data_IF_103226838161
#
_entry.id   IF_103226838161
#
_cell.length_a   1.000
_cell.length_b   1.000
_cell.length_c   1.000
_cell.angle_alpha   90.00
_cell.angle_beta   90.00
_cell.angle_gamma   90.00
#
_symmetry.space_group_name_H-M   'P 1'
#
loop_
_entity.id
_entity.type
_entity.pdbx_description
1 polymer ?
#
# COMPACT_ATOMS: atom_id res chain seq x y z
N UNK A 1 -61.92 -11.34 -0.24
CA UNK A 1 -62.25 -12.26 1.18
C UNK A 1 -61.40 -13.20 1.57
N UNK A 2 -60.04 -13.05 2.19
CA UNK A 2 -59.45 -14.53 2.46
C UNK A 2 -59.02 -15.48 2.28
N UNK A 3 -57.94 -16.36 2.50
CA UNK A 3 -56.77 -16.03 3.09
C UNK A 3 -56.06 -17.38 2.54
N UNK A 4 -54.70 -16.90 1.61
CA UNK A 4 -53.97 -17.84 2.74
C UNK A 4 -53.76 -19.21 3.34
N UNK A 5 -52.75 -20.10 2.85
CA UNK A 5 -51.53 -20.20 3.42
C UNK A 5 -50.07 -21.24 2.83
N UNK A 6 -49.48 -20.96 3.13
CA UNK A 6 -47.91 -21.52 2.53
C UNK A 6 -47.86 -23.08 2.92
N UNK A 7 -46.81 -23.29 2.07
CA UNK A 7 -45.77 -24.29 2.37
C UNK A 7 -45.04 -25.18 1.85
N UNK A 8 -43.83 -24.74 2.01
CA UNK A 8 -42.20 -25.06 1.09
C UNK A 8 -42.00 -26.43 1.87
N UNK A 9 -41.72 -27.92 1.49
CA UNK A 9 -41.13 -28.63 1.84
C UNK A 9 -40.48 -29.79 0.37
N UNK A 10 -39.45 -29.99 -0.48
CA UNK A 10 -38.19 -31.11 -0.59
C UNK A 10 -39.31 -32.38 -0.89
N UNK A 11 -38.66 -33.03 -1.78
CA UNK A 11 -38.06 -34.04 -2.09
C UNK A 11 -37.45 -34.84 -3.10
N UNK A 12 -36.21 -35.38 -3.24
CA UNK A 12 -35.86 -35.58 -4.23
C UNK A 12 -35.97 -36.90 -5.06
N UNK A 13 -35.23 -37.03 -6.52
CA UNK A 13 -35.62 -38.25 -7.04
C UNK A 13 -34.11 -38.27 -7.37
N UNK A 14 -32.97 -38.85 -7.30
CA UNK A 14 -31.94 -39.42 -8.10
C UNK A 14 -32.73 -40.97 -9.21
N UNK A 15 -32.47 -41.07 -10.54
CA UNK A 15 -31.60 -42.16 -10.67
C UNK A 15 -31.87 -41.71 -12.67
N UNK A 16 -30.72 -41.90 -13.38
CA UNK A 16 -31.19 -42.07 -14.68
C UNK A 16 -29.56 -41.94 -15.65
N UNK A 17 -28.44 -42.44 -15.49
CA UNK A 17 -27.23 -42.54 -16.54
C UNK A 17 -27.73 -42.22 -17.96
N UNK A 18 -27.01 -41.48 -18.27
CA UNK A 18 -27.01 -41.47 -20.01
C UNK A 18 -25.51 -40.61 -20.36
N UNK A 19 -24.24 -41.11 -20.02
CA UNK A 19 -23.15 -40.43 -21.09
C UNK A 19 -23.28 -40.02 -22.37
N UNK A 20 -23.78 -38.46 -22.69
CA UNK A 20 -23.87 -38.28 -23.99
C UNK A 20 -23.73 -36.81 -23.51
N UNK A 21 -22.52 -36.38 -24.40
CA UNK A 21 -22.19 -34.56 -24.95
C UNK A 21 -22.13 -33.59 -23.98
N UNK A 22 -21.03 -33.22 -23.33
CA UNK A 22 -21.29 -32.46 -22.14
C UNK A 22 -21.92 -31.23 -22.35
N UNK A 23 -22.96 -30.80 -21.34
CA UNK A 23 -23.77 -29.65 -21.57
C UNK A 23 -23.06 -28.32 -21.33
N UNK A 24 -23.36 -27.27 -22.23
CA UNK A 24 -22.13 -26.17 -21.57
C UNK A 24 -23.40 -24.97 -21.06
N UNK A 25 -23.49 -24.88 -19.43
CA UNK A 25 -24.50 -23.52 -19.26
C UNK A 25 -23.53 -22.11 -19.15
N UNK A 26 -23.73 -21.51 -19.91
CA UNK A 26 -23.40 -20.17 -19.72
C UNK A 26 -23.72 -19.65 -18.48
N UNK A 27 -22.88 -19.56 -17.26
CA UNK A 27 -23.33 -19.05 -16.06
C UNK A 27 -22.93 -17.17 -16.31
N UNK A 28 -24.12 -16.65 -15.85
CA UNK A 28 -24.25 -15.04 -16.00
C UNK A 28 -23.61 -15.06 -14.05
N UNK A 29 -22.29 -13.80 -14.92
CA UNK A 29 -21.07 -13.38 -14.22
C UNK A 29 -20.93 -13.54 -12.94
N UNK A 30 -22.04 -13.70 -12.19
CA UNK A 30 -22.16 -13.36 -10.49
C UNK A 30 -22.27 -14.25 -9.63
N UNK A 31 -21.74 -15.94 -10.46
CA UNK A 31 -21.55 -17.04 -9.37
C UNK A 31 -20.96 -18.29 -10.34
N UNK A 32 -19.62 -17.64 -10.61
CA UNK A 32 -18.75 -18.90 -10.84
C UNK A 32 -17.76 -19.15 -10.41
N UNK A 33 -17.77 -20.23 -9.33
CA UNK A 33 -16.95 -20.87 -8.25
C UNK A 33 -16.16 -22.12 -8.23
N UNK A 34 -14.91 -21.42 -8.52
CA UNK A 34 -13.42 -23.10 -8.34
C UNK A 34 -13.70 -23.04 -6.46
N UNK A 35 -13.36 -24.65 -6.63
CA UNK A 35 -12.57 -25.49 -5.46
C UNK A 35 -11.74 -25.85 -5.68
N UNK A 36 -10.32 -25.16 -4.86
CA UNK A 36 -8.84 -26.05 -5.35
C UNK A 36 -9.03 -26.96 -3.91
N UNK A 37 -8.65 -28.57 -4.33
CA UNK A 37 -8.66 -29.15 -3.46
C UNK A 37 -7.08 -30.19 -3.88
N UNK A 38 -6.23 -30.65 -3.65
CA UNK A 38 -5.34 -31.40 -3.23
C UNK A 38 -5.45 -32.49 -4.76
N UNK A 39 -6.65 -32.51 -5.19
CA UNK A 39 -6.47 -33.54 -6.32
C UNK A 39 -6.39 -32.60 -7.82
N UNK A 40 -6.94 -31.39 -8.00
CA UNK A 40 -6.57 -30.14 -8.14
C UNK A 40 -5.55 -28.88 -8.35
N UNK A 41 -5.11 -29.42 -6.95
CA UNK A 41 -3.79 -27.73 -7.01
C UNK A 41 -2.92 -27.58 -7.41
N UNK A 42 -2.19 -28.44 -8.13
CA UNK A 42 -1.34 -27.99 -9.16
C UNK A 42 -1.57 -27.62 -10.73
N UNK A 43 -3.23 -27.58 -11.06
CA UNK A 43 -4.08 -27.12 -11.84
C UNK A 43 -4.17 -25.69 -11.82
N UNK A 44 -4.59 -25.33 -10.40
CA UNK A 44 -4.34 -23.92 -9.58
C UNK A 44 -3.50 -22.97 -9.35
N UNK A 45 -2.60 -23.71 -8.60
CA UNK A 45 -1.60 -22.88 -8.19
C UNK A 45 0.04 -23.70 -8.83
N UNK A 46 1.26 -22.33 -9.43
CA UNK A 46 2.42 -22.55 -9.50
C UNK A 46 3.52 -22.63 -8.13
N UNK A 47 3.90 -23.42 -8.59
CA UNK A 47 5.52 -23.66 -7.50
C UNK A 47 6.33 -22.41 -8.19
N UNK A 48 6.96 -22.00 -7.28
CA UNK A 48 8.14 -20.93 -7.30
C UNK A 48 9.24 -21.21 -6.51
N UNK A 49 10.63 -20.75 -6.72
CA UNK A 49 11.96 -21.01 -6.13
C UNK A 49 12.40 -22.40 -5.64
N UNK A 50 12.57 -22.98 -4.63
CA UNK A 50 12.87 -24.38 -4.30
C UNK A 50 12.15 -25.09 -3.79
N UNK A 51 10.24 -24.49 -3.94
CA UNK A 51 9.49 -25.50 -3.35
C UNK A 51 9.26 -26.83 -4.43
N UNK A 52 8.56 -27.87 -3.00
CA UNK A 52 8.25 -29.18 -4.02
C UNK A 52 6.57 -29.26 -3.21
N UNK A 53 6.06 -30.34 -3.93
CA UNK A 53 4.89 -30.73 -3.62
C UNK A 53 4.79 -32.20 -3.48
N UNK A 54 4.33 -32.17 -2.36
CA UNK A 54 3.95 -34.04 -2.41
C UNK A 54 2.53 -34.47 -2.02
N UNK A 55 1.82 -34.28 -3.45
CA UNK A 55 0.39 -34.65 -3.24
C UNK A 55 0.06 -36.29 -2.94
N UNK A 56 0.33 -36.78 -2.05
CA UNK A 56 0.51 -38.08 -1.00
C UNK A 56 -0.29 -37.15 0.56
N UNK A 57 0.67 -36.13 0.37
CA UNK A 57 0.54 -35.91 1.88
C UNK A 57 -0.45 -34.21 1.56
N UNK A 58 -0.47 -34.11 0.57
CA UNK A 58 -1.20 -32.42 0.11
C UNK A 58 -0.32 -31.32 0.88
N UNK A 59 0.95 -31.52 0.58
CA UNK A 59 1.92 -30.32 1.43
C UNK A 59 2.69 -30.16 0.27
N UNK A 60 2.98 -28.69 0.38
CA UNK A 60 4.48 -28.11 -0.59
C UNK A 60 4.92 -27.25 0.72
N UNK A 61 6.42 -27.75 0.12
CA UNK A 61 7.78 -27.57 1.22
C UNK A 61 7.84 -26.65 0.57
N UNK A 62 7.88 -25.36 1.04
CA UNK A 62 8.33 -23.68 0.87
C UNK A 62 9.73 -23.85 1.25
N UNK A 63 10.19 -23.83 1.95
CA UNK A 63 11.83 -24.64 2.40
C UNK A 63 11.64 -25.76 3.46
N UNK A 64 13.20 -26.33 2.83
CA UNK A 64 13.81 -27.05 3.90
C UNK A 64 14.43 -26.60 4.93
N UNK A 65 14.70 -27.00 6.18
CA UNK A 65 15.53 -26.48 7.01
C UNK A 65 17.34 -26.23 6.57
N UNK A 66 17.51 -25.44 5.69
CA UNK A 66 18.84 -25.19 5.04
C UNK A 66 18.30 -23.48 4.93
N UNK A 67 19.55 -22.85 5.53
CA UNK A 67 20.04 -21.50 5.04
C UNK A 67 20.00 -21.11 3.31
N UNK A 68 19.55 -19.98 3.08
CA UNK A 68 19.63 -19.25 1.70
C UNK A 68 18.45 -20.19 0.46
N UNK A 69 17.37 -20.07 0.84
CA UNK A 69 16.32 -21.03 0.19
C UNK A 69 15.10 -20.27 0.14
N UNK A 70 14.81 -19.84 -0.63
CA UNK A 70 13.22 -19.16 -1.32
C UNK A 70 12.28 -20.13 -1.81
N UNK A 71 11.20 -20.00 -1.29
CA UNK A 71 9.85 -20.81 -1.95
C UNK A 71 8.76 -20.30 -1.97
N UNK A 72 7.69 -20.85 -2.92
CA UNK A 72 6.61 -20.07 -2.99
C UNK A 72 5.29 -20.62 -3.89
N UNK A 73 4.39 -20.91 -3.54
CA UNK A 73 2.84 -20.99 -4.42
C UNK A 73 1.77 -19.61 -4.59
N UNK A 74 1.45 -19.78 -5.60
CA UNK A 74 1.19 -18.76 -6.09
C UNK A 74 -0.19 -18.95 -7.32
N UNK A 75 -1.31 -18.52 -7.08
CA UNK A 75 -2.51 -18.96 -7.86
C UNK A 75 -2.47 -18.21 -9.25
N UNK A 76 -2.57 -18.98 -10.30
CA UNK A 76 -2.39 -19.11 -11.64
C UNK A 76 -3.62 -18.09 -12.19
N UNK A 77 -4.45 -17.55 -11.53
CA UNK A 77 -5.50 -16.40 -12.16
C UNK A 77 -5.61 -15.63 -10.86
N UNK A 78 -6.40 -14.19 -11.15
CA UNK A 78 -6.89 -13.66 -10.35
C UNK A 78 -8.26 -14.08 -9.77
N UNK A 79 -8.89 -13.48 -8.76
CA UNK A 79 -9.74 -13.77 -7.76
C UNK A 79 -10.82 -11.96 -7.96
N UNK A 80 -11.96 -12.80 -8.21
CA UNK A 80 -12.79 -11.52 -8.10
C UNK A 80 -13.51 -10.92 -6.49
N UNK A 81 -12.55 -9.68 -6.24
CA UNK A 81 -12.26 -9.25 -5.17
C UNK A 81 -13.95 -8.83 -4.84
N UNK A 82 -15.35 -8.72 -5.52
CA UNK A 82 -16.09 -8.53 -5.22
C UNK A 82 -16.95 -9.53 -4.14
N UNK A 83 -16.51 -11.09 -4.27
CA UNK A 83 -17.34 -11.91 -4.18
C UNK A 83 -16.45 -12.60 -2.87
N UNK A 84 -17.09 -12.77 -2.08
CA UNK A 84 -16.48 -13.57 -0.64
C UNK A 84 -15.41 -15.15 -1.41
N UNK A 85 -14.01 -15.17 -0.53
CA UNK A 85 -13.44 -16.49 -0.99
C UNK A 85 -13.36 -17.07 1.08
N UNK A 86 -12.82 -18.33 0.64
CA UNK A 86 -12.46 -18.77 1.81
C UNK A 86 -11.47 -19.87 1.04
N UNK A 87 -10.11 -19.58 2.37
CA UNK A 87 -8.71 -20.67 2.01
C UNK A 87 -8.86 -21.27 3.15
N UNK A 88 -9.05 -22.50 3.33
CA UNK A 88 -8.61 -23.60 4.60
C UNK A 88 -7.24 -24.15 4.04
N UNK A 89 -6.29 -24.37 5.09
CA UNK A 89 -4.84 -24.93 5.00
C UNK A 89 -4.03 -25.13 5.89
N UNK A 90 -3.24 -26.18 6.14
CA UNK A 90 -2.48 -26.02 7.03
C UNK A 90 -1.16 -25.41 6.80
N UNK A 91 -0.44 -24.37 8.03
CA UNK A 91 1.03 -23.95 7.80
C UNK A 91 1.34 -24.59 9.28
N UNK A 92 3.11 -25.19 8.56
CA UNK A 92 4.40 -25.67 9.31
C UNK A 92 5.49 -24.57 9.67
N UNK A 93 5.58 -23.90 10.78
CA UNK A 93 6.60 -22.61 10.65
C UNK A 93 7.65 -23.61 10.73
N UNK A 94 7.79 -24.57 11.19
CA UNK A 94 9.15 -25.56 11.67
C UNK A 94 9.50 -25.72 12.94
N UNK A 95 10.29 -26.03 13.43
CA UNK A 95 11.06 -26.77 14.41
C UNK A 95 11.58 -25.31 15.35
N UNK A 96 11.90 -24.30 15.22
CA UNK A 96 12.54 -23.61 15.41
C UNK A 96 11.86 -22.03 15.40
N UNK A 97 11.77 -21.46 17.11
CA UNK A 97 11.37 -20.04 16.59
C UNK A 97 12.36 -19.31 17.22
N UNK A 98 12.33 -17.96 17.14
CA UNK A 98 13.18 -16.55 17.48
C UNK A 98 14.23 -17.23 18.15
N UNK A 99 14.12 -17.70 19.45
CA UNK A 99 15.31 -18.29 20.16
C UNK A 99 16.21 -19.36 19.71
N UNK A 100 15.64 -19.89 18.75
CA UNK A 100 16.02 -21.51 18.40
C UNK A 100 16.82 -21.06 16.79
N UNK A 101 17.14 -20.25 16.12
CA UNK A 101 17.58 -19.71 14.93
C UNK A 101 16.28 -20.33 14.03
N UNK A 102 15.09 -20.19 14.42
CA UNK A 102 13.66 -19.74 13.34
C UNK A 102 13.98 -18.74 12.41
N UNK A 103 13.92 -19.34 11.12
CA UNK A 103 13.49 -17.55 9.71
C UNK A 103 13.19 -18.22 8.95
N UNK A 104 12.75 -17.22 7.74
CA UNK A 104 12.54 -16.12 8.09
C UNK A 104 10.74 -15.80 8.34
N UNK A 105 10.08 -17.12 7.81
CA UNK A 105 8.62 -16.56 8.29
C UNK A 105 7.51 -17.10 6.82
N UNK A 106 6.25 -17.49 6.79
CA UNK A 106 5.20 -17.49 6.10
C UNK A 106 4.33 -16.70 6.03
N UNK A 107 4.58 -15.53 4.49
CA UNK A 107 3.59 -14.59 3.85
C UNK A 107 2.90 -15.42 2.98
N UNK A 108 1.21 -14.98 3.73
CA UNK A 108 -0.09 -15.32 2.86
C UNK A 108 -0.36 -13.73 2.34
N UNK A 109 -0.37 -13.08 0.87
CA UNK A 109 -0.67 -12.12 0.76
C UNK A 109 -2.31 -12.14 -0.68
N UNK A 110 -2.88 -11.16 -0.89
CA UNK A 110 -3.47 -11.20 -1.57
C UNK A 110 -3.33 -9.26 -2.22
N UNK A 111 -3.27 -9.42 -3.32
CA UNK A 111 -2.15 -8.12 -3.78
C UNK A 111 -2.98 -7.70 -5.58
N UNK A 112 -2.94 -6.90 -5.90
CA UNK A 112 -3.61 -5.99 -6.92
C UNK A 112 -2.06 -6.34 -8.23
N UNK A 113 -0.91 -6.80 -7.80
CA UNK A 113 -0.27 -6.98 -8.79
C UNK A 113 -0.20 -8.01 -9.85
N UNK A 114 0.61 -8.37 -10.81
CA UNK A 114 0.96 -9.55 -11.76
C UNK A 114 0.65 -10.83 -10.89
N UNK A 115 0.19 -11.90 -11.78
CA UNK A 115 -0.28 -13.46 -11.43
C UNK A 115 0.75 -13.98 -11.32
N UNK A 116 1.76 -14.48 -10.04
CA UNK A 116 2.89 -15.30 -9.61
C UNK A 116 3.62 -14.21 -9.26
N UNK A 117 3.42 -12.94 -8.85
CA UNK A 117 4.27 -11.68 -8.01
C UNK A 117 4.63 -12.25 -6.72
N UNK A 118 5.46 -11.82 -6.18
CA UNK A 118 5.87 -11.84 -4.32
C UNK A 118 6.60 -11.31 -3.72
N UNK A 119 6.31 -10.76 -2.81
CA UNK A 119 7.17 -9.74 -2.15
C UNK A 119 8.37 -10.19 -2.23
N UNK A 120 9.37 -9.23 -1.26
CA UNK A 120 10.53 -9.24 -1.31
C UNK A 120 11.05 -10.58 0.12
N UNK A 121 11.82 -11.25 -0.11
CA UNK A 121 12.26 -12.24 0.50
C UNK A 121 13.03 -12.11 1.62
N UNK A 122 13.85 -12.90 2.94
CA UNK A 122 14.12 -12.89 3.49
C UNK A 122 13.15 -11.54 5.07
N UNK A 123 13.49 -10.84 5.64
CA UNK A 123 12.85 -9.71 6.34
C UNK A 123 11.70 -9.21 5.93
N UNK A 124 11.40 -9.57 4.48
CA UNK A 124 10.30 -8.98 3.94
C UNK A 124 9.05 -9.94 4.09
N UNK A 125 9.29 -11.39 4.18
CA UNK A 125 8.63 -12.44 4.47
C UNK A 125 7.32 -13.15 3.51
N UNK A 126 8.39 -12.76 1.94
CA UNK A 126 7.47 -12.53 0.82
C UNK A 126 6.04 -11.85 0.46
N UNK A 127 6.54 -10.51 1.53
CA UNK A 127 5.25 -9.87 1.35
C UNK A 127 5.46 -8.13 1.04
N UNK A 128 6.83 -7.85 1.42
CA UNK A 128 7.43 -6.90 1.60
C UNK A 128 7.22 -6.36 0.11
N UNK A 129 6.91 -4.98 -0.66
CA UNK A 129 6.84 -4.46 -2.09
C UNK A 129 6.31 -4.72 -2.80
N UNK A 130 4.98 -5.79 -2.86
CA UNK A 130 3.87 -5.80 -3.05
C UNK A 130 3.58 -4.61 -3.23
N UNK A 131 2.48 -4.88 -4.75
CA UNK A 131 1.63 -3.38 -4.94
C UNK A 131 0.79 -3.79 -4.01
N UNK A 132 -0.20 -2.59 -3.97
CA UNK A 132 -1.20 -2.53 -2.73
C UNK A 132 -2.18 -3.69 -2.15
N UNK A 133 -1.69 -4.13 -1.12
CA UNK A 133 -2.16 -5.84 -0.69
C UNK A 133 -2.60 -6.07 0.66
N UNK A 134 -2.88 -6.97 1.10
CA UNK A 134 -3.63 -7.11 2.38
C UNK A 134 -3.40 -9.34 3.15
N UNK A 135 -3.07 -9.53 4.12
CA UNK A 135 -2.85 -10.52 4.33
C UNK A 135 -2.49 -11.00 5.43
N UNK A 136 -1.46 -11.85 5.98
CA UNK A 136 -1.17 -12.55 6.72
C UNK A 136 0.07 -12.61 6.89
N UNK A 137 0.77 -12.56 7.80
CA UNK A 137 2.48 -12.92 8.34
C UNK A 137 2.42 -13.78 9.65
N UNK A 138 3.44 -14.89 8.98
CA UNK A 138 3.67 -15.61 10.04
C UNK A 138 5.10 -15.90 10.66
N UNK A 139 5.33 -14.90 11.00
CA UNK A 139 6.67 -14.73 11.36
C UNK A 139 7.95 -15.02 12.44
N UNK A 140 9.16 -15.95 12.04
CA UNK A 140 9.78 -16.69 13.28
C UNK A 140 10.59 -15.93 13.32
N UNK A 141 11.38 -14.77 12.57
CA UNK A 141 12.44 -13.84 12.82
C UNK A 141 12.28 -12.29 12.96
N UNK A 142 11.52 -11.82 13.95
CA UNK A 142 11.43 -10.72 14.02
C UNK A 142 12.71 -9.39 14.34
N UNK A 143 12.91 -8.42 13.90
CA UNK A 143 13.95 -7.67 14.29
C UNK A 143 13.99 -6.77 14.93
N UNK A 144 15.08 -6.60 15.94
CA UNK A 144 15.48 -6.16 17.31
C UNK A 144 14.97 -4.66 16.88
N UNK A 145 14.48 -3.80 17.33
CA UNK A 145 13.98 -2.32 17.36
C UNK A 145 13.82 -1.82 15.89
N UNK A 146 12.96 -2.88 15.30
CA UNK A 146 12.14 -2.35 14.09
C UNK A 146 11.43 -3.21 13.49
N UNK A 147 10.32 -3.79 14.54
CA UNK A 147 8.69 -3.17 13.09
C UNK A 147 7.59 -3.77 14.50
N UNK A 148 7.53 -3.71 15.93
CA UNK A 148 6.62 -3.56 16.87
C UNK A 148 8.06 -3.21 18.17
N UNK A 149 7.20 -2.02 18.88
CA UNK A 149 7.74 -1.33 19.81
C UNK A 149 7.45 -2.18 21.15
N UNK A 150 7.60 -3.31 20.86
CA UNK A 150 7.64 -4.22 22.55
C UNK A 150 9.02 -5.12 23.10
N UNK A 151 9.01 -5.56 23.95
CA UNK A 151 10.83 -5.67 24.73
C UNK A 151 10.57 -7.13 24.83
N UNK A 152 9.46 -7.84 24.31
CA UNK A 152 9.74 -9.18 24.55
C UNK A 152 9.32 -9.61 22.82
N UNK A 153 10.51 -9.96 22.30
CA UNK A 153 10.61 -10.20 20.78
C UNK A 153 10.30 -11.75 20.33
N UNK A 154 8.89 -12.11 20.32
CA UNK A 154 8.77 -13.49 20.28
C UNK A 154 7.76 -13.62 18.99
N UNK A 155 7.85 -14.87 18.53
CA UNK A 155 7.75 -15.00 16.78
C UNK A 155 6.53 -14.98 16.85
N UNK A 156 5.73 -14.54 15.75
CA UNK A 156 4.30 -14.00 15.98
C UNK A 156 3.61 -14.24 14.75
N UNK A 157 2.14 -13.72 14.99
CA UNK A 157 1.48 -14.14 13.19
C UNK A 157 0.37 -12.40 13.55
N UNK A 158 0.48 -12.07 12.54
CA UNK A 158 -0.47 -10.38 12.21
C UNK A 158 -0.91 -10.51 10.81
N UNK A 159 -1.86 -9.50 11.03
CA UNK A 159 -2.55 -8.94 9.76
C UNK A 159 -1.76 -7.67 9.11
N UNK A 160 -1.81 -7.73 7.90
CA UNK A 160 -1.35 -6.19 7.50
C UNK A 160 -1.65 -5.68 6.04
N UNK A 161 -1.33 -4.77 6.13
CA UNK A 161 -1.81 -4.15 4.66
C UNK A 161 -0.23 -3.35 4.45
N UNK A 162 -0.24 -3.59 2.54
CA UNK A 162 0.89 -2.62 1.97
C UNK A 162 -0.01 -1.71 1.18
N UNK A 163 0.79 -0.58 1.11
CA UNK A 163 0.13 0.26 0.22
C UNK A 163 1.52 0.68 -0.69
N UNK A 164 0.79 1.56 -1.76
CA UNK A 164 1.80 1.46 -2.93
C UNK A 164 3.27 2.44 -2.61
N UNK A 165 3.37 3.10 -1.25
CA UNK A 165 4.75 4.00 -1.17
C UNK A 165 5.62 2.94 -0.23
N UNK A 166 5.46 1.72 -0.04
CA UNK A 166 6.13 1.08 0.49
C UNK A 166 7.87 0.23 -0.17
N UNK A 167 8.46 1.42 -0.85
CA UNK A 167 9.56 0.54 -1.47
C UNK A 167 10.83 0.59 -0.81
N UNK A 168 10.93 0.89 0.58
CA UNK A 168 11.71 0.95 1.31
C UNK A 168 12.22 -0.26 1.65
N UNK A 169 13.65 -0.58 1.86
CA UNK A 169 14.27 -1.93 2.87
C UNK A 169 13.77 -2.00 4.19
N UNK A 170 13.43 -0.73 4.71
CA UNK A 170 13.09 -0.18 6.40
C UNK A 170 11.86 0.00 6.44
N UNK A 171 10.66 -0.24 5.17
CA UNK A 171 9.94 0.29 5.25
C UNK A 171 8.55 -0.76 6.35
N UNK A 172 8.48 -0.56 7.15
CA UNK A 172 7.59 -1.49 8.18
C UNK A 172 5.84 -1.43 7.49
N UNK A 173 6.23 -2.80 7.24
CA UNK A 173 4.77 -3.38 6.90
C UNK A 173 3.94 -2.97 8.31
N UNK A 174 2.51 -2.10 7.41
CA UNK A 174 1.81 -1.74 8.49
C UNK A 174 0.70 -2.57 9.06
N UNK A 175 1.01 -3.20 10.43
CA UNK A 175 0.48 -4.48 10.84
C UNK A 175 -0.86 -4.05 11.54
N UNK A 176 -2.15 -4.58 11.07
CA UNK A 176 -3.32 -3.85 11.14
C UNK A 176 -4.14 -5.46 11.73
N UNK A 177 -5.53 -5.43 12.69
CA UNK A 177 -6.38 -6.48 12.73
C UNK A 177 -5.87 -7.15 14.31
N UNK A 178 -4.57 -6.40 14.80
CA UNK A 178 -4.44 -7.08 15.82
C UNK A 178 -3.40 -8.70 15.90
N UNK A 179 -2.15 -8.64 16.82
CA UNK A 179 -0.99 -9.37 17.09
C UNK A 179 -1.21 -10.92 18.10
N UNK A 180 -0.74 -11.93 17.57
CA UNK A 180 -0.52 -12.86 18.16
C UNK A 180 0.95 -13.29 18.28
N UNK A 181 1.72 -13.13 19.95
CA UNK A 181 2.26 -13.61 20.05
C UNK A 181 2.86 -15.33 20.39
N UNK A 182 3.62 -16.15 19.91
CA UNK A 182 3.61 -17.25 20.01
C UNK A 182 4.53 -18.25 20.80
N UNK A 183 4.44 -17.48 22.21
CA UNK A 183 4.61 -18.05 23.29
C UNK A 183 5.10 -19.47 23.29
N UNK A 184 6.37 -20.38 23.24
CA UNK A 184 6.13 -21.82 23.20
C UNK A 184 5.48 -22.63 24.33
N UNK A 185 5.25 -21.63 25.65
CA UNK A 185 4.56 -22.25 26.71
C UNK A 185 3.42 -22.31 26.73
N UNK A 186 2.32 -21.32 25.64
CA UNK A 186 1.16 -21.82 25.23
C UNK A 186 0.46 -22.17 24.40
N UNK A 187 1.51 -22.08 23.49
CA UNK A 187 1.30 -22.71 21.94
C UNK A 187 1.97 -23.18 21.42
N UNK A 188 2.69 -24.83 21.85
CA UNK A 188 2.93 -25.96 21.57
C UNK A 188 3.22 -25.79 19.81
N UNK A 189 3.56 -24.64 18.87
CA UNK A 189 3.21 -24.64 17.28
C UNK A 189 4.31 -25.51 16.82
N UNK A 190 5.80 -25.56 17.47
CA UNK A 190 7.52 -25.64 16.82
C UNK A 190 6.98 -27.42 16.37
N UNK A 191 7.68 -27.44 15.10
CA UNK A 191 7.63 -28.87 14.58
C UNK A 191 6.10 -29.37 13.82
N UNK A 192 4.92 -28.71 14.20
CA UNK A 192 3.87 -29.46 13.95
C UNK A 192 2.94 -28.09 13.00
N UNK A 193 2.57 -28.98 12.11
CA UNK A 193 1.49 -28.21 11.29
C UNK A 193 0.11 -28.26 11.45
N UNK A 194 -0.03 -26.94 11.95
CA UNK A 194 -1.12 -25.93 12.69
C UNK A 194 -2.54 -25.84 11.54
N UNK A 195 -3.63 -25.62 11.60
CA UNK A 195 -4.67 -25.37 10.83
C UNK A 195 -5.13 -23.87 10.99
N UNK A 196 -5.52 -23.03 9.29
CA UNK A 196 -5.81 -22.07 9.58
C UNK A 196 -7.12 -21.70 8.77
N UNK A 197 -7.40 -20.87 8.43
CA UNK A 197 -8.63 -20.09 7.57
C UNK A 197 -8.31 -19.12 7.63
N UNK A 198 -8.50 -18.17 6.27
CA UNK A 198 -8.96 -17.09 5.49
C UNK A 198 -9.74 -17.35 4.96
N UNK A 199 -10.44 -16.22 5.50
CA UNK A 199 -11.83 -15.36 4.73
C UNK A 199 -11.71 -14.47 4.37
N UNK A 200 -12.65 -13.89 3.54
CA UNK A 200 -12.91 -12.81 2.53
C UNK A 200 -14.62 -12.53 2.26
N UNK A 201 -15.23 -11.54 2.73
CA UNK A 201 -16.88 -11.08 2.83
C UNK A 201 -16.91 -10.70 1.85
N UNK A 202 -16.14 -10.07 0.30
CA UNK A 202 -16.70 -9.39 -0.48
C UNK A 202 -17.25 -8.01 -0.11
N UNK A 203 -17.27 -7.73 0.95
CA UNK A 203 -17.65 -6.37 1.40
C UNK A 203 -16.12 -5.70 2.45
N UNK A 204 -14.98 -5.85 2.18
CA UNK A 204 -13.98 -5.42 2.52
C UNK A 204 -13.43 -5.58 4.55
N UNK A 205 -14.03 -6.81 4.39
CA UNK A 205 -13.42 -7.59 5.60
C UNK A 205 -12.80 -8.47 5.06
N UNK A 206 -11.54 -8.77 5.16
CA UNK A 206 -10.51 -10.42 5.65
C UNK A 206 -10.45 -11.08 7.20
N UNK A 207 -10.43 -11.90 7.06
CA UNK A 207 -10.34 -12.69 8.49
C UNK A 207 -8.98 -13.58 8.12
N UNK A 208 -8.59 -13.97 9.10
CA UNK A 208 -8.11 -15.33 9.46
C UNK A 208 -7.93 -15.86 11.12
N UNK A 209 -8.36 -17.37 11.08
CA UNK A 209 -8.43 -18.06 12.63
C UNK A 209 -7.35 -18.90 12.60
N UNK A 210 -6.69 -18.60 13.88
CA UNK A 210 -5.26 -19.46 13.78
C UNK A 210 -5.10 -19.54 15.42
N UNK A 211 -5.19 -21.41 15.71
CA UNK A 211 -5.04 -21.42 16.99
C UNK A 211 -6.41 -20.99 17.71
N UNK A 212 -7.53 -20.86 17.32
CA UNK A 212 -8.74 -20.61 18.33
C UNK A 212 -8.82 -18.81 18.52
N UNK A 213 -7.62 -18.00 17.94
CA UNK A 213 -8.03 -17.16 17.69
C UNK A 213 -8.03 -16.10 16.34
N UNK A 214 -8.99 -14.89 16.18
CA UNK A 214 -9.36 -14.23 14.64
C UNK A 214 -8.59 -13.13 14.68
N UNK A 215 -8.59 -12.92 13.87
CA UNK A 215 -7.49 -11.56 13.07
C UNK A 215 -8.42 -10.63 12.07
N UNK A 216 -8.92 -9.65 12.10
CA UNK A 216 -9.73 -8.92 10.93
C UNK A 216 -9.60 -7.75 10.80
N UNK A 217 -9.20 -7.46 9.22
CA UNK A 217 -8.70 -6.62 8.70
C UNK A 217 -9.45 -6.21 7.65
N UNK A 218 -9.62 -4.60 8.08
CA UNK A 218 -10.81 -3.95 7.14
C UNK A 218 -9.62 -3.43 5.64
N UNK A 219 -11.06 -3.85 4.38
CA UNK A 219 -10.08 -4.20 3.44
C UNK A 219 -10.28 -2.92 2.17
N UNK A 220 -10.08 -1.88 1.84
CA UNK A 220 -10.86 -0.62 1.65
C UNK A 220 -10.54 -0.37 0.37
N UNK A 221 -9.43 -1.30 -0.28
CA UNK A 221 -8.45 -0.98 -1.47
C UNK A 221 -9.04 -2.49 -2.54
N UNK A 222 -10.08 -3.51 -2.24
CA UNK A 222 -10.26 -4.35 -3.07
C UNK A 222 -11.37 -4.37 -4.13
N UNK A 223 -11.13 -3.33 -5.19
CA UNK A 223 -12.25 -3.33 -6.32
C UNK A 223 -11.84 -4.04 -7.45
N UNK A 224 -10.46 -4.19 -7.17
CA UNK A 224 -10.09 -5.00 -8.91
C UNK A 224 -9.41 -6.35 -8.42
N UNK A 225 -9.75 -7.05 -9.51
CA UNK A 225 -9.12 -8.51 -9.21
C UNK A 225 -7.55 -8.67 -8.46
N UNK A 226 -7.82 -10.20 -7.40
CA UNK A 226 -6.61 -9.89 -6.59
C UNK A 226 -5.70 -10.96 -7.41
N UNK A 227 -4.70 -10.74 -7.38
CA UNK A 227 -3.75 -11.71 -6.93
C UNK A 227 -3.49 -12.33 -5.93
N UNK A 228 -3.43 -13.64 -5.87
CA UNK A 228 -2.95 -14.66 -4.28
C UNK A 228 -1.32 -15.24 -4.34
N UNK A 229 -0.59 -15.30 -3.26
CA UNK A 229 0.69 -15.18 -3.02
C UNK A 229 0.88 -15.59 -1.54
N UNK A 230 1.53 -17.27 -1.73
CA UNK A 230 1.55 -17.86 0.04
C UNK A 230 3.52 -17.87 -0.22
N UNK A 231 4.36 -17.28 0.47
CA UNK A 231 5.76 -17.73 0.60
C UNK A 231 6.72 -17.64 1.33
N UNK A 232 7.92 -17.81 1.36
CA UNK A 232 8.60 -18.24 2.49
C UNK A 232 10.33 -18.48 2.16
N UNK A 233 11.18 -17.81 3.16
CA UNK A 233 12.53 -17.54 2.74
C UNK A 233 13.30 -18.29 3.77
N UNK A 234 14.41 -18.84 3.71
CA UNK A 234 15.03 -18.74 5.06
C UNK A 234 16.55 -18.31 4.84
N UNK A 235 17.33 -16.99 5.80
CA UNK A 235 18.43 -16.09 5.91
C UNK A 235 19.84 -17.36 6.36
N UNK A 236 20.83 -16.84 7.53
CA UNK A 236 21.43 -17.72 8.02
C UNK A 236 20.67 -18.77 8.93
N UNK A 237 19.50 -18.30 9.38
CA UNK A 237 18.74 -19.18 10.39
C UNK A 237 17.83 -19.67 9.33
N UNK A 238 17.19 -20.51 9.72
CA UNK A 238 16.12 -21.08 8.76
C UNK A 238 15.19 -22.38 9.53
N UNK A 239 14.62 -22.73 8.61
CA UNK A 239 13.41 -23.76 9.09
C UNK A 239 13.03 -24.69 7.91
N UNK A 240 12.08 -26.16 8.13
CA UNK A 240 10.98 -26.35 7.45
C UNK A 240 10.00 -26.09 7.34
N UNK A 241 9.39 -24.79 6.31
CA UNK A 241 8.84 -24.35 6.20
C UNK A 241 7.53 -25.02 5.21
N UNK A 242 6.30 -25.45 5.61
CA UNK A 242 5.56 -25.99 4.46
C UNK A 242 4.08 -25.27 4.75
N UNK A 243 3.28 -25.22 3.56
CA UNK A 243 2.03 -25.27 3.66
C UNK A 243 1.29 -26.55 2.82
N UNK A 244 -0.15 -26.47 3.38
CA UNK A 244 -1.19 -26.78 2.57
C UNK A 244 -2.31 -26.36 2.09
N UNK A 245 -2.54 -26.45 1.07
CA UNK A 245 -4.16 -26.03 0.70
C UNK A 245 -5.14 -26.89 0.48
N UNK A 246 -5.85 -26.86 1.94
CA UNK A 246 -6.87 -28.52 1.67
C UNK A 246 -8.23 -28.04 1.34
N UNK A 247 -8.53 -26.93 1.07
CA UNK A 247 -8.94 -26.42 0.24
C UNK A 247 -9.32 -24.60 -0.17
N UNK A 248 -9.49 -24.46 -1.05
CA UNK A 248 -9.94 -22.68 -1.51
C UNK A 248 -10.49 -22.71 -2.69
N UNK A 249 -11.85 -22.16 -2.32
CA UNK A 249 -12.96 -21.89 -2.51
C UNK A 249 -13.10 -19.75 -3.14
N UNK A 250 -13.61 -19.87 -4.17
CA UNK A 250 -13.38 -18.23 -5.11
C UNK A 250 -13.58 -17.98 -6.20
N UNK A 251 -14.25 -16.65 -6.66
CA UNK A 251 -14.94 -16.37 -7.92
C UNK A 251 -13.37 -16.01 -9.02
N UNK A 252 -12.88 -16.93 -9.56
CA UNK A 252 -12.13 -16.44 -10.52
C UNK A 252 -12.47 -15.20 -11.73
N UNK A 253 -11.31 -14.33 -11.46
CA UNK A 253 -12.33 -12.76 -12.03
C UNK A 253 -12.26 -12.77 -13.33
N UNK A 254 -13.49 -12.47 -14.01
CA UNK A 254 -13.80 -12.36 -15.22
C UNK A 254 -14.02 -11.16 -16.12
N UNK A 255 -13.26 -10.21 -15.59
CA UNK A 255 -13.24 -8.71 -15.58
C UNK A 255 -11.75 -8.48 -15.14
N UNK A 256 -10.88 -7.75 -15.73
CA UNK A 256 -10.36 -7.08 -14.92
C UNK A 256 -9.89 -5.68 -16.10
N UNK A 257 -9.70 -4.80 -15.08
CA UNK A 257 -9.38 -3.41 -15.81
C UNK A 257 -7.76 -3.59 -15.63
N UNK A 258 -6.99 -2.97 -16.42
CA UNK A 258 -5.18 -2.56 -16.64
C UNK A 258 -5.23 -1.24 -16.62
N UNK A 259 -4.42 -0.77 -15.57
CA UNK A 259 -4.08 1.15 -15.83
C UNK A 259 -2.70 1.48 -15.67
N UNK A 260 -2.39 2.47 -15.94
CA UNK A 260 -1.11 3.25 -15.78
C UNK A 260 -1.78 4.62 -15.21
N UNK A 261 -1.42 4.94 -14.17
CA UNK A 261 -1.85 6.64 -13.40
C UNK A 261 -0.54 7.27 -13.39
N UNK A 262 -0.18 8.21 -13.82
CA UNK A 262 0.98 9.36 -13.92
C UNK A 262 0.26 10.40 -12.59
N UNK A 263 0.24 10.31 -11.69
CA UNK A 263 0.23 11.50 -10.64
C UNK A 263 1.12 13.10 -10.23
N UNK A 264 0.58 13.90 -10.48
CA UNK A 264 1.61 15.30 -10.28
C UNK A 264 1.65 15.64 -8.85
N UNK A 265 2.41 15.56 -8.17
CA UNK A 265 1.93 15.55 -6.79
C UNK A 265 3.20 16.99 -6.18
N UNK A 266 2.88 17.55 -4.71
CA UNK A 266 4.27 18.38 -4.09
C UNK A 266 4.88 17.02 -3.34
N UNK A 267 5.86 17.63 -2.77
CA UNK A 267 6.75 16.75 -1.74
C UNK A 267 6.09 16.63 -0.49
N UNK A 268 4.38 16.63 -0.32
CA UNK A 268 3.84 16.45 0.91
C UNK A 268 2.72 14.99 0.23
N UNK A 269 2.93 14.92 -1.35
CA UNK A 269 1.90 13.80 -1.68
C UNK A 269 0.79 14.63 -2.43
N UNK A 270 0.37 15.93 -2.05
CA UNK A 270 -0.86 16.90 -2.81
C UNK A 270 -1.03 16.67 -4.17
N UNK A 271 -2.22 16.59 -4.84
CA UNK A 271 -2.11 16.59 -6.20
C UNK A 271 -2.40 17.64 -6.39
N UNK A 272 -1.12 18.76 -7.52
CA UNK A 272 -1.23 19.80 -7.77
C UNK A 272 -1.70 20.01 -9.43
N UNK A 273 -1.90 18.95 -9.88
CA UNK A 273 -2.28 18.87 -11.09
C UNK A 273 -2.99 17.56 -11.32
N UNK A 274 -3.99 17.41 -12.76
CA UNK A 274 -4.83 16.06 -12.91
C UNK A 274 -3.93 15.35 -13.43
N UNK A 275 -3.99 14.30 -13.14
CA UNK A 275 -3.28 12.74 -13.10
C UNK A 275 -3.60 12.29 -14.62
N UNK A 276 -2.59 11.72 -15.29
CA UNK A 276 -2.72 10.95 -16.74
C UNK A 276 -3.08 9.62 -16.67
N UNK A 277 -4.38 9.10 -16.74
CA UNK A 277 -4.89 7.96 -16.84
C UNK A 277 -4.83 7.30 -18.39
N UNK A 278 -4.28 6.22 -18.36
CA UNK A 278 -4.93 5.23 -19.25
C UNK A 278 -4.97 3.63 -19.11
N UNK A 279 -6.07 2.80 -19.40
CA UNK A 279 -6.63 1.66 -19.15
C UNK A 279 -6.58 0.51 -20.23
N UNK A 280 -7.26 -0.64 -19.93
CA UNK A 280 -7.33 -1.15 -21.27
C UNK A 280 -8.41 -2.29 -20.20
N UNK A 281 -9.47 -2.59 -20.18
CA UNK A 281 -10.27 -3.54 -19.66
C UNK A 281 -10.37 -4.76 -20.44
N UNK A 282 -9.95 -6.14 -19.99
CA UNK A 282 -10.01 -7.65 -20.41
C UNK A 282 -11.23 -7.79 -19.84
N UNK A 283 -11.51 -9.15 -20.97
CA UNK A 283 -12.97 -9.60 -20.28
C UNK A 283 -12.84 -11.44 -20.72
N UNK A 284 -13.34 -11.94 -20.09
CA UNK A 284 -13.21 -13.59 -20.36
C UNK A 284 -14.51 -13.98 -20.09
N UNK A 285 -15.20 -15.24 -20.52
CA UNK A 285 -16.27 -16.14 -20.41
C UNK A 285 -16.13 -17.18 -19.23
N UNK A 286 -16.81 -17.44 -18.91
CA UNK A 286 -16.59 -18.28 -17.29
C UNK A 286 -17.58 -19.14 -17.53
N UNK A 287 -17.81 -20.30 -17.38
CA UNK A 287 -19.14 -21.33 -18.06
C UNK A 287 -18.44 -23.14 -17.11
N UNK A 288 -19.46 -23.95 -17.21
CA UNK A 288 -19.62 -24.96 -15.75
C UNK A 288 -19.52 -25.67 -17.29
N UNK A 289 -18.10 -26.80 -16.89
CA UNK A 289 -18.10 -27.99 -17.80
C UNK A 289 -18.13 -29.14 -17.04
N UNK A 290 -19.17 -29.95 -17.38
CA UNK A 290 -19.23 -31.39 -16.20
C UNK A 290 -18.92 -30.85 -14.70
N UNK A 291 -19.79 -29.37 -14.44
CA UNK A 291 -19.93 -29.11 -12.77
C UNK A 291 -18.70 -28.11 -12.41
N UNK A 292 -17.27 -28.69 -13.29
CA UNK A 292 -16.54 -27.90 -13.18
C UNK A 292 -16.20 -26.54 -13.66
N UNK A 293 -15.76 -25.12 -12.99
CA UNK A 293 -15.68 -23.97 -13.68
C UNK A 293 -14.44 -24.24 -15.00
N UNK A 294 -14.55 -23.30 -16.07
CA UNK A 294 -13.65 -23.45 -16.68
C UNK A 294 -13.96 -21.98 -17.67
N UNK A 295 -12.57 -21.30 -17.56
CA UNK A 295 -12.56 -19.71 -18.53
C UNK A 295 -11.90 -19.86 -19.90
N UNK A 296 -12.82 -18.62 -21.10
CA UNK A 296 -11.76 -18.81 -21.98
C UNK A 296 -10.55 -18.25 -21.61
N UNK A 297 -9.59 -18.06 -22.76
CA UNK A 297 -8.74 -16.88 -22.96
C UNK A 297 -9.34 -15.16 -22.79
N UNK A 298 -8.39 -14.44 -22.30
CA UNK A 298 -8.27 -13.10 -21.89
C UNK A 298 -8.89 -12.67 -23.41
N UNK A 299 -9.46 -11.26 -23.57
CA UNK A 299 -9.44 -10.76 -24.91
C UNK A 299 -10.29 -9.23 -24.52
N UNK A 300 -9.39 -8.34 -25.22
CA UNK A 300 -9.18 -6.95 -24.98
C UNK A 300 -11.11 -6.46 -25.19
N UNK A 301 -11.90 -5.87 -24.19
CA UNK A 301 -13.32 -5.70 -24.71
C UNK A 301 -13.20 -4.36 -25.93
N UNK A 302 -14.02 -4.70 -26.62
CA UNK A 302 -14.47 -3.40 -27.59
C UNK A 302 -14.86 -2.67 -27.21
N UNK A 303 -14.69 -1.36 -27.67
CA UNK A 303 -14.92 0.05 -27.50
C UNK A 303 -14.32 0.21 -25.69
N UNK A 304 -13.14 -0.73 -25.21
CA UNK A 304 -12.38 0.02 -23.90
C UNK A 304 -11.24 0.70 -25.12
N UNK A 305 -10.78 1.24 -23.56
CA UNK A 305 -9.37 1.93 -23.87
C UNK A 305 -8.29 1.05 -24.71
N UNK A 306 -7.24 1.16 -25.57
CA UNK A 306 -6.53 0.92 -25.74
C UNK A 306 -5.50 0.62 -25.42
N UNK A 307 -5.48 -1.32 -25.54
CA UNK A 307 -3.84 -1.57 -24.77
C UNK A 307 -2.70 -1.28 -25.02
N UNK A 308 -2.09 -0.56 -26.04
CA UNK A 308 -1.24 0.05 -25.94
C UNK A 308 -1.10 1.55 -25.43
N UNK A 309 -0.65 2.09 -24.43
CA UNK A 309 -0.35 3.41 -23.78
C UNK A 309 0.54 4.24 -24.33
N UNK A 310 -0.21 4.88 -24.46
CA UNK A 310 0.74 6.09 -25.69
C UNK A 310 1.72 6.97 -24.51
N UNK A 311 2.81 7.39 -24.61
CA UNK A 311 3.70 8.44 -24.28
C UNK A 311 3.66 8.85 -23.52
N UNK A 312 3.84 9.37 -22.35
CA UNK A 312 3.31 10.61 -21.75
C UNK A 312 4.75 11.39 -20.63
N UNK A 313 4.49 12.67 -21.65
CA UNK A 313 5.16 13.59 -20.79
C UNK A 313 4.58 14.43 -20.06
N UNK A 314 5.50 14.79 -18.80
CA UNK A 314 4.68 15.45 -17.70
C UNK A 314 5.15 16.71 -17.44
N UNK A 315 3.81 17.43 -17.06
CA UNK A 315 3.23 18.89 -17.46
C UNK A 315 4.32 19.80 -16.91
N UNK A 316 4.78 20.59 -17.92
CA UNK A 316 5.24 21.60 -16.80
C UNK A 316 3.56 22.95 -15.93
N UNK A 317 4.35 22.82 -14.74
CA UNK A 317 3.16 23.76 -13.60
C UNK A 317 3.39 25.32 -13.21
N UNK A 318 2.42 26.14 -13.21
CA UNK A 318 2.87 27.04 -13.11
C UNK A 318 2.83 27.29 -11.48
N UNK A 319 4.08 28.04 -11.39
CA UNK A 319 4.70 28.43 -9.57
C UNK A 319 5.41 26.75 -9.33
N UNK A 320 5.36 25.48 -9.83
CA UNK A 320 6.35 24.39 -9.47
C UNK A 320 7.33 24.28 -10.69
N UNK A 321 8.34 23.63 -9.78
CA UNK A 321 9.21 22.86 -11.25
C UNK A 321 9.52 21.47 -10.44
N UNK A 322 10.24 20.57 -11.17
CA UNK A 322 10.33 19.11 -11.09
C UNK A 322 11.45 18.84 -9.97
N UNK A 323 11.57 17.96 -8.81
CA UNK A 323 12.46 17.90 -7.84
C UNK A 323 13.31 17.44 -8.29
N UNK A 324 14.40 17.44 -8.17
CA UNK A 324 16.15 16.76 -8.38
C UNK A 324 15.62 16.11 -9.60
N UNK A 325 16.25 14.98 -9.76
CA UNK A 325 16.44 14.11 -10.91
C UNK A 325 15.44 12.83 -10.74
N UNK A 326 14.01 12.55 -11.70
CA UNK A 326 13.57 12.06 -11.34
C UNK A 326 12.83 11.67 -12.99
N UNK A 327 11.91 10.67 -12.96
CA UNK A 327 11.56 10.45 -14.74
C UNK A 327 10.31 11.20 -15.07
N UNK A 328 10.53 12.63 -16.00
CA UNK A 328 9.59 13.19 -16.30
C UNK A 328 9.23 12.69 -17.79
N UNK A 329 9.96 11.22 -18.38
CA UNK A 329 8.90 11.24 -19.59
C UNK A 329 8.81 9.42 -19.41
N UNK A 330 7.69 8.92 -19.66
CA UNK A 330 7.13 7.53 -19.62
C UNK A 330 7.02 7.15 -20.87
N UNK A 331 7.70 6.09 -21.72
CA UNK A 331 7.25 5.32 -22.83
C UNK A 331 6.41 4.64 -22.89
N UNK A 332 5.48 4.50 -24.58
CA UNK A 332 4.63 3.79 -24.72
C UNK A 332 4.55 2.10 -24.24
N UNK A 333 3.60 1.86 -23.64
CA UNK A 333 3.92 0.45 -23.22
C UNK A 333 2.65 -0.38 -24.08
N UNK A 334 2.70 -1.99 -24.45
CA UNK A 334 1.79 -2.41 -24.30
C UNK A 334 1.46 -3.50 -23.34
N UNK A 335 -0.18 -3.49 -22.81
CA UNK A 335 -0.22 -4.08 -21.50
C UNK A 335 -1.03 -5.38 -21.77
N UNK A 336 -1.62 -6.07 -20.88
CA UNK A 336 -2.08 -7.70 -20.90
C UNK A 336 -2.71 -7.68 -19.90
N UNK A 337 -3.77 -8.61 -20.01
CA UNK A 337 -4.55 -8.57 -18.67
C UNK A 337 -3.95 -9.22 -16.87
N UNK A 338 -2.50 -9.26 -17.17
CA UNK A 338 -2.27 -9.36 -16.04
C UNK A 338 -1.15 -8.25 -15.60
N UNK A 339 -0.57 -7.13 -16.35
CA UNK A 339 -0.05 -6.26 -16.40
C UNK A 339 -0.60 -5.28 -14.82
N UNK A 340 -0.95 -5.51 -14.26
CA UNK A 340 -1.23 -5.47 -12.94
C UNK A 340 -1.91 -3.58 -12.79
N UNK A 341 -2.15 -3.35 -11.82
CA UNK A 341 -1.97 -1.29 -12.20
C UNK A 341 -0.78 -0.47 -11.91
N UNK A 342 -0.48 -0.01 -12.74
CA UNK A 342 1.01 1.12 -12.45
C UNK A 342 1.08 2.29 -11.75
N UNK A 343 1.31 3.26 -10.94
CA UNK A 343 0.88 4.60 -10.39
C UNK A 343 2.72 4.89 -10.41
N UNK A 344 2.85 6.06 -11.23
CA UNK A 344 3.82 6.43 -11.35
C UNK A 344 3.56 8.14 -10.25
N UNK A 345 4.30 8.59 -9.08
CA UNK A 345 4.62 10.37 -8.69
C UNK A 345 4.99 11.12 -9.18
N UNK A 346 5.19 11.92 -10.33
CA UNK A 346 5.97 13.33 -10.58
C UNK A 346 5.83 14.05 -9.79
N UNK A 347 7.04 14.07 -8.44
CA UNK A 347 7.07 15.41 -7.57
C UNK A 347 7.72 16.62 -7.85
N UNK A 348 6.87 17.45 -7.87
CA UNK A 348 6.92 19.00 -7.64
C UNK A 348 7.43 19.59 -6.35
N UNK A 349 8.90 20.49 -6.94
CA UNK A 349 8.87 21.53 -5.84
C UNK A 349 8.01 23.15 -6.05
N UNK A 350 7.42 23.48 -5.19
CA UNK A 350 7.11 24.80 -5.37
C UNK A 350 7.95 25.88 -5.58
N UNK A 351 8.03 26.58 -6.46
CA UNK A 351 9.07 27.70 -7.52
C UNK A 351 8.77 28.76 -5.77
N UNK A 352 9.48 28.98 -5.05
CA UNK A 352 9.65 30.69 -3.82
C UNK A 352 9.95 31.89 -4.46
N UNK A 353 9.02 32.71 -4.65
CA UNK A 353 9.80 34.11 -4.87
C UNK A 353 10.77 34.72 -3.89
N UNK A 354 11.07 35.78 -4.16
CA UNK A 354 11.82 36.47 -2.96
C UNK A 354 10.70 37.15 -2.04
N UNK A 355 10.85 37.10 -0.81
CA UNK A 355 10.36 38.12 0.33
C UNK A 355 10.65 39.87 0.48
N UNK A 356 10.02 40.39 0.29
CA UNK A 356 10.48 41.68 0.54
C UNK A 356 9.89 42.43 1.64
N UNK A 357 10.72 43.08 2.12
CA UNK A 357 10.60 44.03 3.49
C UNK A 357 10.94 45.60 3.15
N UNK A 358 10.13 46.19 3.63
CA UNK A 358 9.67 48.08 3.05
C UNK A 358 9.89 48.67 4.42
N UNK A 359 10.82 49.43 4.56
CA UNK A 359 10.78 50.38 5.46
C UNK A 359 11.35 51.62 5.05
N UNK A 360 10.57 52.54 5.95
CA UNK A 360 11.18 54.48 6.03
C UNK A 360 11.59 54.86 6.73
N UNK A 361 12.61 56.18 6.85
CA UNK A 361 13.09 56.83 7.41
C UNK A 361 12.43 57.82 8.14
N UNK A 362 11.97 58.33 9.21
CA UNK A 362 11.21 58.94 9.93
C UNK A 362 12.10 60.24 10.82
N UNK A 363 11.22 61.46 11.27
CA UNK A 363 11.81 62.61 12.21
C UNK A 363 10.46 62.68 13.16
N UNK A 364 11.29 62.54 14.05
CA UNK A 364 10.32 63.14 15.64
C UNK A 364 10.82 64.40 16.17
N UNK A 365 10.44 64.98 16.70
CA UNK A 365 10.85 66.24 17.71
C UNK A 365 10.83 66.12 19.26
N UNK A 366 12.49 66.42 19.52
CA UNK A 366 12.61 66.09 20.94
C UNK A 366 12.05 66.33 22.00
N UNK A 367 11.43 65.65 23.34
CA UNK A 367 10.61 65.90 24.20
C UNK A 367 10.48 64.60 25.18
N UNK A 368 9.67 65.41 26.32
CA UNK A 368 9.52 64.24 27.46
C UNK A 368 8.06 63.73 27.08
N UNK A 369 7.40 64.16 25.98
CA UNK A 369 6.44 63.68 25.64
C UNK A 369 6.64 62.68 24.44
N UNK A 370 7.46 62.76 23.87
CA UNK A 370 7.71 61.94 22.27
C UNK A 370 7.36 60.62 22.45
N UNK A 371 7.22 59.93 21.27
CA UNK A 371 6.72 58.46 21.58
C UNK A 371 7.75 58.11 19.85
N UNK A 372 8.16 56.70 20.09
CA UNK A 372 8.12 56.30 18.55
C UNK A 372 7.92 54.75 19.13
N UNK A 373 7.36 54.23 17.43
CA UNK A 373 7.52 52.97 17.41
C UNK A 373 7.61 52.55 16.58
N UNK A 374 8.22 50.74 16.33
CA UNK A 374 8.20 50.13 14.83
C UNK A 374 7.67 50.61 14.00
N UNK A 375 6.44 50.91 14.38
CA UNK A 375 4.66 50.61 13.48
C UNK A 375 5.23 52.12 12.30
N UNK A 376 5.90 53.46 12.64
CA UNK A 376 6.13 54.01 12.01
C UNK A 376 7.03 54.10 11.06
N UNK A 377 7.76 53.34 10.68
CA UNK A 377 8.84 53.12 10.02
C UNK A 377 8.51 51.48 8.96
N UNK A 378 7.66 50.86 9.26
CA UNK A 378 7.39 49.62 8.44
C UNK A 378 6.07 49.99 8.28
N UNK A 379 6.63 49.95 6.81
CA UNK A 379 5.41 50.61 5.65
C UNK A 379 4.91 48.67 5.20
N UNK A 380 5.46 47.65 4.46
CA UNK A 380 4.89 46.37 4.15
C UNK A 380 5.91 45.29 4.61
N UNK A 381 5.78 44.08 4.71
CA UNK A 381 6.38 43.00 4.34
C UNK A 381 5.27 41.96 3.33
N UNK A 382 6.31 41.41 2.58
CA UNK A 382 5.75 40.00 1.58
C UNK A 382 6.41 39.30 1.80
N UNK A 383 5.83 37.82 2.03
CA UNK A 383 6.49 36.28 1.97
C UNK A 383 7.00 36.11 0.95
N UNK A 384 7.66 35.00 0.55
CA UNK A 384 8.31 34.23 -0.40
C UNK A 384 6.96 33.54 -1.45
N UNK A 385 6.23 33.59 -0.87
CA UNK A 385 4.60 32.86 -1.40
C UNK A 385 3.39 33.49 -1.58
N UNK A 386 4.26 35.35 -1.93
CA UNK A 386 3.38 36.39 -1.94
C UNK A 386 2.46 37.39 -1.01
N UNK A 387 2.30 36.21 -0.07
CA UNK A 387 1.63 36.80 0.95
C UNK A 387 2.04 37.69 2.11
N UNK A 388 1.16 39.03 2.61
CA UNK A 388 1.21 39.89 3.37
C UNK A 388 2.27 39.68 4.98
N UNK A 389 3.03 40.26 5.46
CA UNK A 389 3.75 39.35 6.61
C UNK A 389 3.43 40.98 7.44
N UNK A 390 2.86 40.27 8.56
CA UNK A 390 2.62 41.59 9.67
C UNK A 390 3.81 41.56 10.50
N UNK A 391 4.19 43.07 11.04
CA UNK A 391 5.12 43.36 11.74
C UNK A 391 5.43 42.87 13.19
N UNK A 392 4.22 42.08 13.42
CA UNK A 392 4.40 41.10 14.65
C UNK A 392 5.46 39.57 14.58
N UNK A 393 5.35 39.52 13.44
CA UNK A 393 6.38 38.84 12.56
C UNK A 393 7.80 38.86 12.27
N UNK A 394 8.03 40.01 11.96
CA UNK A 394 9.21 41.02 11.76
C UNK A 394 10.12 41.26 13.57
N UNK A 395 11.37 40.43 13.44
CA UNK A 395 12.28 41.31 14.57
C UNK A 395 12.57 42.68 14.25
N UNK A 396 12.69 43.28 14.91
CA UNK A 396 12.44 44.72 15.44
C UNK A 396 14.07 45.02 16.62
N UNK A 397 14.73 45.11 15.61
CA UNK A 397 16.20 45.09 16.86
C UNK A 397 17.27 47.38 16.50
N UNK A 398 17.46 47.85 17.70
CA UNK A 398 17.92 48.97 18.19
C UNK A 398 16.28 49.88 18.70
N UNK A 399 16.72 50.85 19.21
CA UNK A 399 16.31 51.25 20.06
C UNK A 399 16.36 53.42 19.56
N UNK A 400 15.36 53.85 20.45
CA UNK A 400 15.18 55.15 19.54
C UNK A 400 15.33 56.24 21.20
N UNK A 401 16.05 57.00 21.86
CA UNK A 401 15.67 58.40 22.58
C UNK A 401 15.35 58.92 21.92
N UNK A 402 14.03 59.32 22.39
CA UNK A 402 13.38 60.14 22.08
C UNK A 402 13.56 61.58 22.62
N UNK A 403 14.41 61.77 23.62
CA UNK A 403 15.16 63.08 24.52
C UNK A 403 15.81 63.55 24.10
N UNK A 404 17.01 63.13 23.00
CA UNK A 404 18.24 63.32 22.76
C UNK A 404 17.81 63.40 20.76
N UNK A 405 18.62 64.79 20.99
CA UNK A 405 18.71 64.92 19.33
C UNK A 405 20.03 63.85 18.90
N UNK A 406 19.35 63.41 17.29
CA UNK A 406 20.54 62.38 16.59
C UNK A 406 19.86 61.42 15.71
N UNK A 407 20.25 60.35 15.47
CA UNK A 407 19.73 59.37 14.56
C UNK A 407 19.75 58.11 14.66
N UNK A 408 19.16 57.56 14.76
CA UNK A 408 18.84 55.86 15.50
C UNK A 408 18.66 54.77 14.39
N UNK A 409 19.66 53.98 14.26
CA UNK A 409 19.21 53.12 12.93
C UNK A 409 18.48 51.95 14.00
N UNK A 410 17.56 51.73 12.84
CA UNK A 410 16.65 50.53 13.38
C UNK A 410 16.58 49.46 12.53
N UNK A 411 16.26 48.43 12.96
CA UNK A 411 17.05 47.23 11.53
C UNK A 411 15.41 46.26 12.03
N UNK A 412 15.58 45.93 10.92
CA UNK A 412 14.09 45.26 10.99
C UNK A 412 14.85 43.73 10.39
N UNK A 413 14.30 42.81 10.22
CA UNK A 413 14.57 41.58 9.59
C UNK A 413 13.66 40.67 10.03
N UNK A 414 13.39 39.63 8.56
CA UNK A 414 12.09 39.08 8.20
C UNK A 414 12.87 37.64 8.05
N UNK A 415 12.43 36.54 8.88
CA UNK A 415 13.31 35.48 8.56
C UNK A 415 12.30 34.29 7.68
N UNK A 416 12.40 33.69 6.95
CA UNK A 416 11.68 33.20 6.41
C UNK A 416 12.08 31.14 5.52
N UNK A 417 11.08 30.28 5.72
CA UNK A 417 11.69 29.17 5.43
C UNK A 417 11.34 28.78 4.34
N UNK A 418 12.94 28.76 3.06
CA UNK A 418 13.04 27.55 2.42
C UNK A 418 14.16 26.72 3.38
N UNK A 419 14.16 25.73 2.91
CA UNK A 419 15.25 24.87 3.67
C UNK A 419 16.69 25.35 4.19
N UNK A 420 16.73 26.73 3.63
CA UNK A 420 18.48 27.16 4.31
C UNK A 420 18.24 28.72 4.84
N UNK A 421 17.10 28.72 5.57
CA UNK A 421 16.61 29.61 6.56
C UNK A 421 16.98 31.37 5.99
N UNK A 422 16.49 31.22 4.92
CA UNK A 422 16.89 33.10 4.03
C UNK A 422 16.37 34.14 4.98
N UNK A 423 16.77 35.15 5.33
CA UNK A 423 16.29 36.52 6.03
C UNK A 423 16.30 37.69 4.36
N UNK A 424 15.69 38.64 4.80
CA UNK A 424 15.52 39.86 4.31
C UNK A 424 15.76 40.70 5.23
N UNK A 425 16.74 41.47 5.55
CA UNK A 425 17.10 43.05 6.52
C UNK A 425 16.92 44.03 5.78
N UNK A 426 16.48 45.20 6.47
CA UNK A 426 16.48 46.33 5.91
C UNK A 426 16.64 47.33 7.35
N UNK A 427 16.98 48.67 7.20
CA UNK A 427 17.11 49.60 8.10
C UNK A 427 16.67 51.05 7.86
N UNK A 428 15.68 51.63 8.76
CA UNK A 428 15.24 52.65 8.75
C UNK A 428 16.02 53.57 9.85
N UNK A 429 15.98 55.08 9.50
CA UNK A 429 16.74 55.91 10.69
C UNK A 429 15.47 56.62 11.19
N UNK A 430 16.02 56.73 12.54
CA UNK A 430 14.85 57.99 12.93
C UNK A 430 15.72 58.77 13.80
N UNK A 431 15.40 60.32 12.68
CA UNK A 431 16.14 61.30 13.10
C UNK A 431 15.37 62.03 14.45
N UNK A 432 15.54 62.27 15.31
CA UNK A 432 15.32 62.88 16.36
C UNK A 432 15.97 64.46 16.53
N UNK A 433 15.13 65.20 16.49
CA UNK A 433 15.56 67.06 16.38
C UNK A 433 15.39 68.05 17.43
N UNK A 434 16.21 68.75 17.72
CA UNK A 434 15.71 69.42 18.77
C UNK A 434 14.30 70.20 19.08
N UNK A 435 13.95 70.08 20.25
CA UNK A 435 12.38 71.03 20.52
C UNK A 435 12.63 72.15 19.95
#
# INVERSE_FOLDING_TARGET
MREATDSATSNAALLGANLTQGTTQPVTNDNLSVTVTKDNFLQWFKLGGDTTYDASRNTATLTPDIGGVEGNITLKTKINANDAFVLHGTINLGSKLQDAQGADGIGIAFHHGTVGEIGSLGGGISVLGLPTSSGYVFDTWPIDGGDHHDSNVDSYVSGFHSDVDQKGQDSNIRYDGGFLDLDPTKYPVAGKAMPFTVTYDGNGHMRLDYLGHTFSIPVTDFQDPLALSIGASTGLDSNLQTVSVDSFTFDPAQNNTVSRTINYVDKSGNKIASSTVQSAIYRRQGTLVNGQPTCTDWQLASGANSNNFAAVTAPTIAGYSIEGIQPTYFDSTTVNNDSGQLSYNVVYDKVLGQATLNVQDSTIVAGPTAQWSASQNFLSAVDQNGSAVDLSKVQVSGSVKTTDPGTYPITYTYIYTDTSGKAVTKTANVTVVPS
#
